data_IF_747359201393
#
_entry.id   IF_747359201393
#
_cell.length_a   1.000
_cell.length_b   1.000
_cell.length_c   1.000
_cell.angle_alpha   90.00
_cell.angle_beta   90.00
_cell.angle_gamma   90.00
#
_symmetry.space_group_name_H-M   'P 1'
#
loop_
_entity.id
_entity.type
_entity.pdbx_description
1 polymer ?
#
# COMPACT_ATOMS: atom_id res chain seq x y z
N UNK A 1 -43.30 69.15 -22.94
CA UNK A 1 -42.45 68.58 -22.42
C UNK A 1 -42.56 67.85 -20.85
N UNK A 2 -42.22 66.78 -20.70
CA UNK A 2 -42.51 65.99 -19.59
C UNK A 2 -41.63 66.24 -18.01
N UNK A 3 -42.21 66.31 -17.14
CA UNK A 3 -41.98 66.05 -15.97
C UNK A 3 -40.46 65.38 -15.50
N UNK A 4 -40.42 65.48 -14.32
CA UNK A 4 -39.81 65.03 -13.29
C UNK A 4 -39.69 65.70 -12.06
N UNK A 5 -40.41 65.40 -10.88
CA UNK A 5 -40.37 65.68 -9.47
C UNK A 5 -40.04 64.42 -8.43
N UNK A 6 -39.19 65.13 -7.72
CA UNK A 6 -38.82 63.78 -6.84
C UNK A 6 -39.50 63.96 -5.37
N UNK A 7 -39.86 63.16 -5.00
CA UNK A 7 -40.27 63.14 -3.74
C UNK A 7 -40.62 61.53 -2.97
N UNK A 8 -39.09 61.47 -2.10
CA UNK A 8 -39.30 60.21 -1.31
C UNK A 8 -40.36 59.91 -0.57
N UNK A 9 -40.49 58.74 -0.46
CA UNK A 9 -41.52 57.72 0.50
C UNK A 9 -40.66 57.21 1.41
N UNK A 10 -40.70 57.75 2.65
CA UNK A 10 -40.38 57.27 4.10
C UNK A 10 -40.68 55.73 3.85
N UNK A 11 -39.95 55.21 4.59
CA UNK A 11 -39.22 53.46 4.83
C UNK A 11 -40.13 53.61 6.20
N UNK A 12 -40.74 52.51 5.90
CA UNK A 12 -41.63 52.50 6.96
C UNK A 12 -40.80 51.62 8.31
N UNK A 13 -41.22 51.85 9.43
CA UNK A 13 -40.41 51.08 10.57
C UNK A 13 -40.03 50.00 10.78
N UNK A 14 -41.17 49.19 10.62
CA UNK A 14 -41.99 47.92 10.30
C UNK A 14 -40.69 47.23 9.34
N UNK A 15 -40.78 47.71 8.24
CA UNK A 15 -39.50 46.95 7.27
C UNK A 15 -38.28 46.95 7.93
N UNK A 16 -37.66 47.43 8.30
CA UNK A 16 -36.33 47.74 8.89
C UNK A 16 -36.22 46.54 10.27
N UNK A 17 -37.36 46.31 11.26
CA UNK A 17 -37.59 44.96 12.12
C UNK A 17 -37.36 43.88 11.54
N UNK A 18 -38.06 43.94 10.22
CA UNK A 18 -38.41 42.42 9.57
C UNK A 18 -36.79 42.61 8.86
N UNK A 19 -36.24 43.29 8.21
CA UNK A 19 -35.03 43.32 7.68
C UNK A 19 -33.87 42.80 8.63
N UNK A 20 -33.73 43.21 10.07
CA UNK A 20 -33.10 42.84 11.38
C UNK A 20 -33.04 41.05 11.85
N UNK A 21 -34.59 41.17 11.47
CA UNK A 21 -35.14 39.71 12.35
C UNK A 21 -34.79 38.61 11.28
N UNK A 22 -34.63 39.08 9.89
CA UNK A 22 -33.93 38.18 8.78
C UNK A 22 -32.80 38.05 8.32
N UNK A 23 -31.96 38.98 8.79
CA UNK A 23 -30.73 39.20 8.92
C UNK A 23 -29.92 38.11 10.25
N UNK A 24 -30.41 38.58 11.11
CA UNK A 24 -30.32 37.60 12.61
C UNK A 24 -30.60 36.09 11.89
N UNK A 25 -31.60 35.85 11.59
CA UNK A 25 -32.23 34.48 11.60
C UNK A 25 -31.59 33.90 10.03
N UNK A 26 -30.89 34.38 9.18
CA UNK A 26 -29.59 33.98 8.13
C UNK A 26 -27.84 33.69 8.67
N UNK A 27 -28.00 34.52 9.93
CA UNK A 27 -26.37 34.52 10.82
C UNK A 27 -26.81 33.46 11.57
N UNK A 28 -27.44 33.45 12.11
CA UNK A 28 -28.11 31.94 12.82
C UNK A 28 -27.91 30.96 12.43
N UNK A 29 -28.62 30.64 11.12
CA UNK A 29 -28.66 29.19 9.79
C UNK A 29 -27.21 29.22 9.75
N UNK A 30 -26.44 30.22 9.02
CA UNK A 30 -24.67 30.21 8.70
C UNK A 30 -24.15 29.79 9.75
N UNK A 31 -24.50 30.10 11.54
CA UNK A 31 -23.79 29.68 12.36
C UNK A 31 -23.90 28.31 12.92
N UNK A 32 -25.43 28.08 12.87
CA UNK A 32 -25.54 26.61 12.68
C UNK A 32 -24.66 25.26 11.69
N UNK A 33 -24.79 26.20 10.35
CA UNK A 33 -24.64 25.45 8.96
C UNK A 33 -22.50 25.35 9.58
N UNK A 34 -22.09 26.29 10.12
CA UNK A 34 -20.72 26.36 10.09
C UNK A 34 -20.74 25.61 11.71
N UNK A 35 -21.33 25.06 12.45
CA UNK A 35 -21.53 24.63 13.79
C UNK A 35 -21.25 22.81 13.30
N UNK A 36 -22.58 22.77 12.42
CA UNK A 36 -22.73 21.10 12.27
C UNK A 36 -21.98 20.75 11.14
N UNK A 37 -21.38 21.55 10.08
CA UNK A 37 -20.55 21.82 8.69
C UNK A 37 -19.12 21.13 9.58
N UNK A 38 -18.59 21.89 10.43
CA UNK A 38 -17.46 21.53 11.35
C UNK A 38 -17.36 20.07 12.08
N UNK A 39 -18.51 19.26 11.99
CA UNK A 39 -18.37 18.02 12.55
C UNK A 39 -18.64 17.25 11.66
N UNK A 40 -18.17 17.18 10.69
CA UNK A 40 -18.16 16.23 9.10
C UNK A 40 -16.73 16.75 8.86
N UNK A 41 -15.75 16.22 9.67
CA UNK A 41 -13.96 15.45 8.90
C UNK A 41 -14.18 13.99 9.90
N UNK A 42 -13.95 12.96 8.89
CA UNK A 42 -13.51 11.91 9.28
C UNK A 42 -12.23 12.46 9.93
N UNK A 43 -12.33 11.72 11.46
CA UNK A 43 -10.99 12.23 11.83
C UNK A 43 -9.59 11.80 11.81
N UNK A 44 -9.41 12.64 11.19
CA UNK A 44 -7.97 11.94 10.87
C UNK A 44 -7.01 11.59 12.13
N UNK A 45 -7.16 10.23 12.44
CA UNK A 45 -6.64 9.28 13.60
C UNK A 45 -5.33 9.79 13.53
N UNK A 46 -4.82 10.26 14.48
CA UNK A 46 -3.46 10.85 14.03
C UNK A 46 -1.95 9.24 14.10
N UNK A 47 -2.32 9.14 12.88
CA UNK A 47 -1.29 8.14 12.31
C UNK A 47 0.05 8.41 12.62
N UNK A 48 0.63 9.53 12.90
CA UNK A 48 2.08 9.56 13.85
C UNK A 48 2.44 9.42 14.85
N UNK A 49 1.10 8.74 15.58
CA UNK A 49 1.54 8.16 16.87
C UNK A 49 1.28 6.12 16.88
N UNK A 50 1.04 6.14 15.66
CA UNK A 50 0.46 4.09 15.59
C UNK A 50 1.61 3.39 15.10
N UNK A 51 2.73 4.41 14.01
CA UNK A 51 4.07 3.59 13.61
C UNK A 51 4.55 3.01 14.60
N UNK A 52 4.64 4.21 16.05
CA UNK A 52 5.80 3.60 17.01
C UNK A 52 5.33 2.43 17.85
N UNK A 53 4.57 1.32 17.67
CA UNK A 53 3.87 0.72 18.56
C UNK A 53 3.57 -0.88 17.24
N UNK A 54 3.95 -0.39 15.99
CA UNK A 54 3.91 -2.19 15.42
C UNK A 54 5.63 -2.96 15.84
N UNK A 55 5.52 -4.11 16.55
CA UNK A 55 6.21 -4.75 16.77
C UNK A 55 6.67 -5.45 15.52
N UNK A 56 7.20 -5.11 14.66
CA UNK A 56 7.53 -5.51 13.21
C UNK A 56 8.07 -6.88 13.29
N UNK A 57 8.79 -7.24 14.06
CA UNK A 57 9.35 -8.39 14.39
C UNK A 57 8.75 -9.23 15.70
N UNK A 58 7.19 -8.69 16.13
CA UNK A 58 6.86 -9.84 17.15
C UNK A 58 6.31 -11.22 16.01
N UNK A 59 6.48 -11.15 15.02
CA UNK A 59 5.86 -12.54 14.36
C UNK A 59 6.91 -13.42 14.38
N UNK A 60 8.16 -12.82 14.77
CA UNK A 60 9.25 -14.70 14.61
C UNK A 60 9.34 -15.23 15.83
N UNK A 61 8.26 -14.89 16.75
CA UNK A 61 8.09 -15.67 17.84
C UNK A 61 6.58 -16.83 17.77
N UNK A 62 5.88 -16.60 16.55
CA UNK A 62 4.86 -17.09 16.48
C UNK A 62 4.60 -17.79 14.84
N UNK A 63 5.24 -17.60 13.95
CA UNK A 63 5.58 -17.79 12.36
C UNK A 63 7.13 -17.66 12.44
N UNK A 64 7.51 -19.01 11.35
CA UNK A 64 8.71 -19.51 11.41
C UNK A 64 8.71 -19.05 9.82
N UNK A 65 9.38 -18.53 8.80
CA UNK A 65 9.16 -18.88 7.49
C UNK A 65 10.42 -20.72 7.08
N UNK A 66 9.55 -21.05 6.29
CA UNK A 66 10.03 -22.90 6.37
C UNK A 66 9.35 -22.97 4.76
N UNK A 67 9.81 -22.35 3.91
CA UNK A 67 8.75 -22.47 2.25
C UNK A 67 9.24 -23.33 1.56
N UNK A 68 8.47 -23.89 0.78
CA UNK A 68 8.18 -24.41 0.12
C UNK A 68 8.97 -24.23 -1.52
N UNK A 69 10.10 -25.05 -2.17
CA UNK A 69 10.31 -24.26 -3.71
C UNK A 69 10.18 -25.13 -4.63
N UNK A 70 9.43 -24.46 -5.27
CA UNK A 70 9.52 -25.43 -6.38
C UNK A 70 9.37 -24.29 -7.76
N UNK A 71 9.08 -25.43 -9.08
CA UNK A 71 10.09 -24.31 -10.52
C UNK A 71 8.81 -25.58 -11.48
N UNK A 72 7.82 -24.13 -11.67
CA UNK A 72 6.78 -24.74 -13.12
C UNK A 72 6.89 -23.76 -14.21
N UNK A 73 6.66 -24.45 -15.52
CA UNK A 73 6.37 -23.55 -16.71
C UNK A 73 7.62 -22.40 -17.10
N UNK A 74 8.43 -22.76 -16.05
CA UNK A 74 9.62 -21.66 -16.87
C UNK A 74 9.94 -20.77 -15.47
N UNK A 75 9.36 -21.13 -14.49
CA UNK A 75 9.50 -20.06 -13.62
C UNK A 75 9.13 -20.44 -11.69
N UNK A 76 9.61 -19.76 -10.66
CA UNK A 76 9.68 -20.22 -9.62
C UNK A 76 8.42 -19.61 -9.01
N UNK A 77 7.67 -20.97 -7.91
CA UNK A 77 6.71 -21.33 -7.10
C UNK A 77 7.23 -21.40 -5.99
N UNK A 78 6.70 -20.46 -4.86
CA UNK A 78 7.53 -20.70 -3.54
C UNK A 78 6.46 -20.56 -2.81
N UNK A 79 5.71 -21.41 -1.51
CA UNK A 79 4.90 -21.10 -1.00
C UNK A 79 4.94 -21.76 0.45
N UNK A 80 4.38 -21.14 1.30
CA UNK A 80 4.03 -21.78 2.61
C UNK A 80 2.49 -21.80 3.28
N UNK A 81 1.66 -23.20 3.39
CA UNK A 81 0.75 -22.93 4.03
C UNK A 81 1.20 -23.32 5.38
N UNK A 82 -0.10 -22.42 5.85
CA UNK A 82 -0.25 -22.85 7.62
C UNK A 82 -0.83 -23.88 8.44
N UNK A 83 -0.93 -24.28 9.29
CA UNK A 83 -1.95 -24.94 9.94
C UNK A 83 -3.08 -24.37 9.54
N UNK A 84 -4.51 -25.73 9.36
CA UNK A 84 -5.79 -24.73 9.39
C UNK A 84 -5.72 -23.39 8.46
N UNK A 85 -5.65 -23.38 7.05
CA UNK A 85 -5.44 -22.52 6.46
C UNK A 85 -6.98 -21.38 6.05
N UNK A 86 -7.79 -20.51 6.19
CA UNK A 86 -8.52 -19.86 5.65
C UNK A 86 -9.13 -19.64 4.44
N UNK A 87 -7.56 -19.19 3.71
CA UNK A 87 -7.61 -18.79 2.26
C UNK A 87 -5.94 -18.59 2.10
N UNK A 88 -6.76 -19.00 0.44
CA UNK A 88 -5.23 -19.00 -0.58
C UNK A 88 -5.00 -17.36 -0.83
N UNK A 89 -3.52 -16.80 -0.50
CA UNK A 89 -3.51 -15.87 -0.98
C UNK A 89 -2.44 -15.67 -1.82
N UNK A 90 -2.46 -15.35 -3.23
CA UNK A 90 -1.42 -14.76 -4.46
C UNK A 90 -0.35 -13.66 -4.16
N UNK A 91 0.80 -13.36 -4.68
CA UNK A 91 1.28 -12.50 -4.08
C UNK A 91 2.25 -12.29 -5.33
N UNK A 92 2.21 -11.02 -5.82
CA UNK A 92 3.05 -10.47 -7.35
C UNK A 92 3.80 -9.79 -6.95
N UNK A 93 5.20 -9.72 -6.77
CA UNK A 93 6.40 -8.61 -6.93
C UNK A 93 5.85 -7.18 -8.08
N UNK A 94 6.75 -6.61 -7.69
CA UNK A 94 6.91 -5.16 -8.46
C UNK A 94 8.10 -5.64 -9.80
N UNK A 95 8.45 -4.37 -10.56
CA UNK A 95 9.75 -4.93 -11.06
C UNK A 95 10.87 -5.13 -10.39
N UNK A 96 11.46 -5.75 -10.89
CA UNK A 96 12.94 -5.90 -10.72
C UNK A 96 12.77 -7.08 -9.51
N UNK A 97 11.90 -7.47 -8.91
CA UNK A 97 11.33 -8.61 -7.76
C UNK A 97 11.61 -9.92 -8.70
N UNK A 98 11.07 -10.86 -7.27
CA UNK A 98 11.42 -12.36 -7.64
C UNK A 98 9.76 -12.77 -6.60
N UNK A 99 9.74 -14.36 -6.55
CA UNK A 99 9.22 -15.03 -5.69
C UNK A 99 9.89 -15.00 -4.31
N UNK A 100 11.09 -15.23 -4.87
CA UNK A 100 12.41 -15.60 -3.54
C UNK A 100 12.64 -13.97 -2.70
N UNK A 101 12.26 -13.14 -2.97
CA UNK A 101 12.02 -11.69 -2.21
C UNK A 101 11.20 -11.72 -1.12
N UNK A 102 10.11 -12.57 -1.11
CA UNK A 102 9.17 -12.75 0.21
C UNK A 102 9.34 -13.97 1.31
N UNK A 103 10.97 -14.45 0.91
CA UNK A 103 11.02 -15.29 1.93
C UNK A 103 12.31 -14.92 2.30
N UNK A 104 12.75 -15.57 4.00
CA UNK A 104 13.75 -15.76 4.47
C UNK A 104 14.86 -16.86 3.59
N UNK A 105 16.41 -16.46 3.76
CA UNK A 105 17.22 -17.91 3.72
C UNK A 105 16.76 -18.32 4.39
N UNK A 106 16.91 -19.54 3.98
CA UNK A 106 16.71 -20.85 5.39
C UNK A 106 17.42 -22.00 4.18
N UNK A 107 17.86 -23.24 4.89
CA UNK A 107 18.06 -24.60 4.53
C UNK A 107 17.18 -25.04 3.48
N UNK A 108 15.87 -24.40 3.73
CA UNK A 108 14.74 -25.05 2.48
C UNK A 108 15.08 -24.25 1.23
N UNK A 109 15.31 -23.12 1.28
CA UNK A 109 15.23 -21.83 0.79
C UNK A 109 16.81 -20.87 0.50
N UNK A 110 18.37 -21.82 0.10
CA UNK A 110 19.59 -21.28 0.22
C UNK A 110 19.14 -19.52 -0.60
N UNK A 111 18.56 -19.35 -1.70
CA UNK A 111 18.43 -18.25 -2.87
C UNK A 111 17.55 -17.66 -2.64
N UNK A 112 16.61 -17.42 -1.10
CA UNK A 112 16.23 -16.56 -0.46
C UNK A 112 16.64 -15.38 0.02
N UNK A 113 16.04 -14.27 -0.36
CA UNK A 113 16.54 -13.13 -0.73
C UNK A 113 15.51 -12.05 0.72
N UNK A 114 14.49 -12.30 1.07
CA UNK A 114 13.60 -11.59 2.19
C UNK A 114 13.64 -10.30 2.24
N UNK A 115 13.45 -9.19 1.15
CA UNK A 115 13.05 -7.74 1.63
C UNK A 115 12.42 -7.59 2.21
N UNK A 116 12.00 -6.45 2.79
CA UNK A 116 11.60 -5.81 4.13
C UNK A 116 10.31 -6.31 3.77
N UNK A 117 9.35 -5.50 2.78
CA UNK A 117 8.19 -5.05 2.59
C UNK A 117 7.58 -6.64 2.26
N UNK A 118 8.25 -6.70 1.24
CA UNK A 118 7.66 -8.54 0.61
C UNK A 118 7.60 -9.75 1.68
N UNK A 119 8.95 -9.59 2.99
CA UNK A 119 8.66 -10.68 3.69
C UNK A 119 7.44 -10.69 4.84
N UNK A 120 7.72 -9.12 5.05
CA UNK A 120 6.44 -8.68 6.39
C UNK A 120 5.38 -8.76 5.91
N UNK A 121 5.01 -8.86 4.51
CA UNK A 121 3.60 -9.12 3.99
C UNK A 121 3.32 -10.54 3.72
N UNK A 122 4.17 -11.77 3.62
CA UNK A 122 4.53 -13.07 3.53
C UNK A 122 3.93 -13.47 5.21
N UNK A 123 4.66 -12.68 6.25
CA UNK A 123 4.62 -12.82 7.81
C UNK A 123 3.18 -13.29 8.12
N UNK A 124 3.24 -11.74 7.82
CA UNK A 124 1.77 -11.40 8.35
C UNK A 124 0.55 -11.93 7.92
N UNK A 125 0.35 -12.40 6.61
CA UNK A 125 -0.45 -13.31 5.60
C UNK A 125 -0.40 -14.79 6.06
N UNK A 126 0.40 -15.83 6.35
CA UNK A 126 0.85 -16.73 7.22
C UNK A 126 0.43 -16.79 8.98
N UNK A 127 0.28 -15.61 9.85
CA UNK A 127 0.11 -15.15 11.11
C UNK A 127 -1.43 -14.99 10.99
N UNK A 128 -1.72 -14.68 9.62
CA UNK A 128 -3.27 -14.78 9.63
C UNK A 128 -3.88 -15.98 9.25
N UNK A 129 -3.19 -17.25 9.28
CA UNK A 129 -3.68 -18.45 8.64
C UNK A 129 -4.37 -18.08 6.95
N UNK A 130 -3.50 -17.09 5.95
CA UNK A 130 -3.41 -17.44 5.00
C UNK A 130 -2.35 -18.56 4.51
N UNK A 131 -2.99 -19.33 3.53
CA UNK A 131 -1.91 -20.39 2.36
C UNK A 131 -1.35 -19.06 1.52
N UNK A 132 -0.41 -18.87 1.93
CA UNK A 132 0.48 -17.78 1.04
C UNK A 132 1.42 -18.35 -0.44
N UNK A 133 1.40 -18.07 -1.43
CA UNK A 133 1.94 -18.59 -2.84
C UNK A 133 2.32 -17.24 -3.83
N UNK A 134 3.65 -17.53 -4.31
CA UNK A 134 4.31 -16.43 -4.96
C UNK A 134 4.69 -17.11 -5.69
N UNK A 135 5.00 -16.29 -7.19
CA UNK A 135 5.48 -17.04 -8.53
C UNK A 135 6.09 -15.63 -8.66
N UNK A 136 7.07 -15.98 -9.75
CA UNK A 136 8.38 -15.29 -9.89
C UNK A 136 7.73 -14.77 -11.54
N UNK A 137 7.89 -13.33 -12.35
CA UNK A 137 7.47 -12.91 -13.51
C UNK A 137 8.60 -13.61 -14.13
N UNK A 138 8.14 -13.86 -15.56
CA UNK A 138 8.94 -14.52 -17.13
C UNK A 138 10.27 -13.88 -16.95
N UNK A 139 9.90 -12.37 -16.75
CA UNK A 139 11.17 -10.83 -16.66
C UNK A 139 11.06 -10.53 -15.77
N UNK A 140 11.71 -9.02 -15.89
CA UNK A 140 12.01 -8.31 -15.12
C UNK A 140 10.35 -7.44 -14.62
N UNK A 141 9.74 -7.46 -15.54
CA UNK A 141 8.32 -7.41 -15.10
C UNK A 141 7.53 -8.25 -15.28
N UNK A 142 6.16 -8.11 -14.56
CA UNK A 142 4.97 -8.82 -15.31
C UNK A 142 4.38 -8.63 -16.40
N UNK A 143 4.33 -9.76 -17.73
CA UNK A 143 3.80 -9.34 -18.83
C UNK A 143 2.26 -9.52 -18.85
N UNK A 144 1.49 -9.62 -19.76
CA UNK A 144 0.18 -9.90 -20.40
C UNK A 144 -0.03 -11.10 -21.21
N UNK A 145 -0.95 -11.50 -21.46
CA UNK A 145 -1.01 -12.47 -22.62
C UNK A 145 -0.65 -14.14 -22.06
N UNK A 146 0.46 -14.33 -22.57
CA UNK A 146 0.90 -15.83 -22.30
C UNK A 146 1.10 -15.72 -20.42
N UNK A 147 1.57 -15.42 -20.00
CA UNK A 147 2.08 -15.44 -18.74
C UNK A 147 0.81 -15.24 -17.57
N UNK A 148 -0.20 -14.68 -18.59
CA UNK A 148 -1.70 -14.63 -17.95
C UNK A 148 -2.37 -16.10 -17.30
N UNK A 149 -2.16 -16.80 -18.47
CA UNK A 149 -2.33 -18.03 -18.56
C UNK A 149 -1.64 -19.07 -17.60
N UNK A 150 0.01 -19.14 -18.42
CA UNK A 150 0.86 -19.56 -17.40
C UNK A 150 0.33 -19.51 -15.35
N UNK A 151 0.56 -18.64 -15.40
CA UNK A 151 0.03 -18.35 -13.88
C UNK A 151 -1.36 -18.38 -13.47
N UNK A 152 -2.31 -18.45 -14.26
CA UNK A 152 -3.29 -18.97 -13.71
C UNK A 152 -3.24 -20.53 -13.63
N UNK A 153 -3.26 -21.25 -15.17
CA UNK A 153 -2.29 -22.58 -14.79
C UNK A 153 -1.50 -23.26 -13.35
N UNK A 154 -1.13 -22.39 -13.10
CA UNK A 154 0.02 -22.42 -12.00
C UNK A 154 -0.63 -22.54 -10.55
N UNK A 155 -1.41 -21.76 -10.26
CA UNK A 155 -2.68 -20.90 -9.45
C UNK A 155 -3.60 -22.51 -9.24
N UNK A 156 -4.09 -22.53 -10.39
CA UNK A 156 -5.29 -23.85 -10.23
C UNK A 156 -4.31 -25.39 -10.04
N UNK A 157 -3.42 -25.44 -10.52
CA UNK A 157 -2.81 -26.74 -10.40
C UNK A 157 -2.06 -26.71 -8.79
N UNK A 158 -1.55 -25.71 -7.81
CA UNK A 158 -1.22 -25.64 -6.86
C UNK A 158 -2.33 -25.52 -5.88
N UNK A 159 -3.35 -24.76 -6.09
CA UNK A 159 -4.84 -25.18 -5.12
C UNK A 159 -5.33 -27.00 -5.30
N UNK A 160 -5.29 -27.05 -6.34
CA UNK A 160 -5.61 -29.08 -6.50
C UNK A 160 -4.89 -29.38 -5.71
N UNK A 161 -3.37 -29.17 -5.85
CA UNK A 161 -2.30 -30.54 -5.72
C UNK A 161 -2.36 -30.25 -3.94
N UNK A 162 -3.16 -29.19 -3.44
CA UNK A 162 -3.05 -29.08 -2.08
C UNK A 162 -4.33 -28.93 -1.05
N UNK A 163 -4.89 -29.75 -1.86
CA UNK A 163 -6.27 -29.88 -1.49
C UNK A 163 -7.15 -28.34 -1.24
N UNK A 164 -6.77 -27.16 -1.63
CA UNK A 164 -7.71 -25.76 -1.25
C UNK A 164 -8.63 -25.45 -1.68
N UNK A 165 -9.16 -26.19 -2.83
CA UNK A 165 -10.26 -25.05 -3.60
C UNK A 165 -11.52 -25.46 -2.76
N UNK A 166 -11.60 -25.46 -1.70
CA UNK A 166 -12.78 -24.84 -0.88
C UNK A 166 -12.53 -23.63 -0.11
N UNK A 167 -11.43 -22.89 -0.50
CA UNK A 167 -10.87 -22.12 0.24
C UNK A 167 -11.01 -20.66 -0.72
N UNK A 168 -11.36 -19.55 -0.10
CA UNK A 168 -11.35 -18.01 -1.05
C UNK A 168 -9.83 -17.91 -1.38
N UNK A 169 -10.17 -17.40 -2.28
CA UNK A 169 -8.91 -16.87 -3.59
C UNK A 169 -8.93 -15.92 -3.23
N UNK A 170 -7.81 -14.76 -2.80
CA UNK A 170 -7.28 -13.42 -2.65
C UNK A 170 -6.00 -12.86 -3.51
N UNK A 171 -6.35 -12.14 -3.91
CA UNK A 171 -4.62 -11.78 -4.94
C UNK A 171 -4.21 -10.13 -4.33
N UNK A 172 -3.20 -10.19 -4.38
CA UNK A 172 -1.90 -8.41 -3.93
C UNK A 172 -1.22 -8.66 -5.26
N UNK A 173 -0.85 -7.72 -5.32
CA UNK A 173 0.50 -7.42 -6.61
C UNK A 173 0.51 -5.94 -6.51
N UNK A 174 2.15 -5.70 -6.11
CA UNK A 174 2.56 -4.36 -6.47
C UNK A 174 3.31 -3.75 -7.56
N UNK A 175 3.01 -2.85 -8.21
CA UNK A 175 3.46 -2.07 -9.30
C UNK A 175 3.20 -2.66 -10.48
N UNK A 176 4.45 -3.53 -11.06
CA UNK A 176 3.93 -4.26 -12.43
C UNK A 176 2.84 -5.47 -12.18
N UNK A 177 3.18 -5.84 -10.69
CA UNK A 177 2.33 -7.36 -9.99
C UNK A 177 1.18 -6.34 -9.92
N UNK A 178 0.52 -5.58 -9.38
CA UNK A 178 -0.48 -4.38 -9.20
C UNK A 178 -1.08 -4.78 -10.60
N UNK A 179 -0.64 -3.93 -11.46
CA UNK A 179 -0.83 -4.07 -13.37
C UNK A 179 -1.61 -5.60 -13.69
N UNK A 180 -0.38 -6.76 -13.28
CA UNK A 180 -0.56 -8.25 -13.83
C UNK A 180 -1.97 -8.82 -12.84
N UNK A 181 -2.15 -8.60 -11.45
CA UNK A 181 -3.44 -9.03 -10.69
C UNK A 181 -4.59 -8.07 -11.47
N UNK A 182 -4.53 -7.04 -11.26
CA UNK A 182 -5.86 -6.58 -12.14
C UNK A 182 -6.49 -7.10 -13.40
N UNK A 183 -5.47 -7.42 -14.32
CA UNK A 183 -5.74 -8.44 -15.37
C UNK A 183 -6.03 -9.54 -15.00
N UNK A 184 -5.10 -10.06 -14.74
CA UNK A 184 -5.58 -11.65 -13.66
C UNK A 184 -6.67 -12.30 -13.68
N UNK A 185 -7.72 -10.97 -12.74
CA UNK A 185 -8.74 -10.85 -12.18
C UNK A 185 -9.89 -11.38 -12.70
N UNK A 186 -9.74 -10.84 -14.51
CA UNK A 186 -10.85 -11.27 -15.56
C UNK A 186 -10.37 -12.94 -15.33
N UNK A 187 -9.48 -13.73 -15.33
CA UNK A 187 -9.38 -14.67 -15.78
C UNK A 187 -9.31 -15.74 -14.49
N UNK A 188 -9.23 -15.07 -13.23
CA UNK A 188 -9.15 -15.76 -11.86
C UNK A 188 -10.33 -15.60 -11.19
N UNK A 189 -10.93 -16.02 -10.57
CA UNK A 189 -12.16 -15.65 -9.66
C UNK A 189 -11.39 -15.59 -8.26
N UNK A 190 -11.17 -14.32 -8.05
CA UNK A 190 -10.83 -13.87 -6.66
C UNK A 190 -11.95 -13.26 -5.73
N UNK A 191 -11.78 -13.44 -4.31
CA UNK A 191 -12.95 -13.34 -3.78
C UNK A 191 -12.99 -11.39 -3.19
N UNK A 192 -11.35 -11.39 -3.46
CA UNK A 192 -11.10 -9.59 -3.41
C UNK A 192 -9.59 -9.32 -3.85
N UNK A 193 -9.37 -8.32 -4.43
CA UNK A 193 -7.89 -8.10 -4.77
C UNK A 193 -7.48 -6.82 -4.03
N UNK A 194 -6.43 -6.60 -3.77
CA UNK A 194 -5.34 -5.94 -3.52
C UNK A 194 -4.42 -5.12 -4.66
N UNK A 195 -4.12 -3.91 -4.49
CA UNK A 195 -3.39 -3.21 -6.15
C UNK A 195 -2.56 -2.21 -4.88
N UNK A 196 -1.51 -2.79 -5.25
CA UNK A 196 -0.27 -1.58 -4.47
C UNK A 196 0.78 -1.07 -5.06
N UNK A 197 0.48 0.24 -4.98
CA UNK A 197 1.43 0.93 -5.70
C UNK A 197 0.86 1.00 -7.32
N UNK A 198 -0.20 0.95 -7.62
CA UNK A 198 -0.71 0.33 -8.75
C UNK A 198 -1.74 0.93 -8.76
N UNK A 199 -2.06 1.19 -10.19
CA UNK A 199 -3.58 1.87 -10.82
C UNK A 199 -4.49 0.89 -11.55
N UNK A 200 -3.62 -0.33 -11.34
CA UNK A 200 -4.16 -1.76 -12.67
C UNK A 200 -4.10 -1.16 -13.75
N UNK A 201 -4.81 -1.64 -14.98
CA UNK A 201 -5.26 -1.71 -16.25
C UNK A 201 -6.43 -2.19 -16.58
N UNK A 202 -7.27 -0.90 -16.12
CA UNK A 202 -8.65 -0.76 -16.16
C UNK A 202 -9.21 -0.41 -17.81
N UNK A 203 -8.21 0.32 -17.88
CA UNK A 203 -8.50 1.13 -19.43
C UNK A 203 -8.05 -0.26 -21.07
N UNK A 204 -7.29 -1.49 -20.30
CA UNK A 204 -7.27 -2.32 -20.81
C UNK A 204 -8.04 -3.27 -21.31
N UNK A 205 -9.11 -3.35 -20.34
CA UNK A 205 -9.60 -4.32 -20.06
C UNK A 205 -11.54 -3.97 -20.15
N UNK A 206 -12.48 -5.17 -20.53
CA UNK A 206 -14.35 -4.61 -20.20
C UNK A 206 -14.10 -5.12 -18.65
N UNK A 207 -14.29 -4.30 -17.60
CA UNK A 207 -14.35 -4.20 -16.35
C UNK A 207 -16.24 -5.07 -16.39
N UNK A 208 -16.15 -6.29 -15.43
CA UNK A 208 -17.53 -6.95 -15.95
C UNK A 208 -18.25 -6.57 -14.36
N UNK A 209 -19.53 -6.72 -14.60
CA UNK A 209 -20.28 -6.40 -12.83
C UNK A 209 -19.56 -7.72 -11.83
N UNK A 210 -18.78 -8.59 -12.24
CA UNK A 210 -18.64 -9.53 -11.38
C UNK A 210 -17.06 -9.55 -11.36
N UNK A 211 -16.40 -8.45 -11.42
CA UNK A 211 -14.80 -8.53 -11.24
C UNK A 211 -14.76 -7.84 -9.37
N UNK A 212 -13.58 -8.28 -8.91
CA UNK A 212 -13.54 -8.77 -7.88
C UNK A 212 -13.63 -7.24 -6.79
N UNK A 213 -14.09 -7.38 -5.47
CA UNK A 213 -13.64 -6.42 -4.83
C UNK A 213 -12.40 -5.63 -4.70
N UNK A 214 -12.03 -4.09 -4.84
CA UNK A 214 -10.80 -3.91 -5.37
C UNK A 214 -9.99 -3.14 -3.93
N UNK A 215 -8.98 -3.25 -3.83
CA UNK A 215 -8.24 -2.22 -2.54
C UNK A 215 -7.47 -1.30 -3.20
N UNK A 216 -7.18 -0.17 -3.12
CA UNK A 216 -6.15 0.31 -3.69
C UNK A 216 -5.32 0.59 -2.66
N UNK A 217 -3.83 0.58 -2.35
CA UNK A 217 -3.10 0.76 -1.54
C UNK A 217 -1.99 1.93 -2.34
N UNK A 218 -1.61 2.96 -1.54
CA UNK A 218 -0.89 3.81 -2.70
C UNK A 218 -0.20 4.96 -1.68
N UNK A 219 0.93 5.78 -2.42
CA UNK A 219 1.36 6.51 -1.70
C UNK A 219 1.03 7.87 -2.19
N UNK A 220 0.87 8.69 -1.34
CA UNK A 220 0.18 10.30 -2.24
C UNK A 220 1.21 11.20 -2.56
N UNK A 221 2.54 10.85 -2.08
CA UNK A 221 3.85 11.83 -3.17
C UNK A 221 3.54 11.34 -4.98
N UNK A 222 2.85 10.40 -5.39
CA UNK A 222 3.20 9.77 -6.97
C UNK A 222 2.08 10.11 -7.32
N UNK A 223 1.86 11.14 -7.29
CA UNK A 223 0.76 12.26 -7.91
C UNK A 223 -0.42 11.62 -9.05
N UNK A 224 0.86 10.87 -10.17
CA UNK A 224 0.06 10.94 -11.41
C UNK A 224 -0.63 9.08 -10.57
N UNK A 225 -0.23 8.04 -10.01
CA UNK A 225 -0.46 7.17 -9.56
C UNK A 225 -1.91 7.67 -8.74
N UNK A 226 -2.09 8.41 -7.68
CA UNK A 226 -3.29 9.27 -7.07
C UNK A 226 -4.47 9.22 -8.17
N UNK A 227 -3.88 9.98 -9.38
CA UNK A 227 -4.99 10.41 -10.06
C UNK A 227 -5.75 9.56 -10.80
N UNK A 228 -4.69 8.30 -11.12
CA UNK A 228 -5.14 7.44 -11.87
C UNK A 228 -6.42 6.42 -11.13
N UNK A 229 -5.69 6.32 -10.02
CA UNK A 229 -6.65 5.30 -9.01
C UNK A 229 -7.75 6.10 -8.57
N UNK A 230 -7.92 7.64 -8.47
CA UNK A 230 -8.96 8.36 -8.33
C UNK A 230 -9.95 7.89 -9.52
N UNK A 231 -9.81 8.15 -11.03
CA UNK A 231 -10.07 8.03 -12.05
C UNK A 231 -10.75 6.28 -11.73
N UNK A 232 -9.80 5.32 -11.85
CA UNK A 232 -10.81 3.86 -11.72
C UNK A 232 -10.89 3.88 -10.47
N UNK A 233 -11.59 4.15 -9.11
CA UNK A 233 -11.76 4.21 -8.55
C UNK A 233 -13.95 4.33 -8.83
N UNK A 234 -13.60 5.11 -9.40
CA UNK A 234 -14.94 5.59 -9.83
C UNK A 234 -15.35 4.85 -11.22
N UNK A 235 -14.45 4.67 -11.88
CA UNK A 235 -14.80 3.69 -12.95
C UNK A 235 -15.48 2.61 -12.04
N UNK A 236 -15.02 1.43 -11.64
CA UNK A 236 -15.00 0.68 -11.02
C UNK A 236 -16.47 0.50 -10.16
N UNK A 237 -16.82 1.64 -9.31
CA UNK A 237 -18.20 2.14 -8.79
C UNK A 237 -18.85 2.18 -9.19
N UNK A 238 -18.81 2.57 -10.70
CA UNK A 238 -19.79 2.95 -11.71
C UNK A 238 -20.51 1.73 -12.35
N UNK A 239 -19.65 0.12 -12.18
CA UNK A 239 -19.96 -0.86 -12.20
C UNK A 239 -20.08 -2.01 -11.62
N UNK A 240 -20.74 -1.15 -10.31
CA UNK A 240 -20.96 -2.11 -8.95
C UNK A 240 -19.86 -2.65 -8.21
N UNK A 241 -18.85 -2.66 -8.36
CA UNK A 241 -17.33 -3.32 -7.85
C UNK A 241 -17.09 -2.39 -6.06
N UNK A 242 -17.34 -3.12 -5.33
CA UNK A 242 -16.82 -2.52 -4.21
C UNK A 242 -15.33 -1.68 -4.59
N UNK A 243 -15.09 -0.97 -3.73
CA UNK A 243 -13.58 -0.11 -4.17
C UNK A 243 -13.41 0.98 -2.68
N UNK A 244 -11.68 0.52 -2.05
CA UNK A 244 -11.66 1.17 -1.20
C UNK A 244 -9.85 1.91 -1.61
N UNK A 245 -9.62 2.66 -0.98
CA UNK A 245 -7.86 3.17 -0.62
C UNK A 245 -7.71 3.24 0.85
N UNK A 246 -6.31 2.92 0.65
CA UNK A 246 -5.37 3.56 1.42
C UNK A 246 -4.24 3.61 1.10
N UNK A 247 -3.74 5.05 2.01
CA UNK A 247 -3.31 6.04 1.88
C UNK A 247 -2.00 5.89 2.71
N UNK A 248 -0.98 5.15 2.02
CA UNK A 248 0.73 5.40 2.87
C UNK A 248 1.17 6.38 3.36
N UNK A 249 1.39 7.39 4.75
CA UNK A 249 2.01 8.53 4.19
C UNK A 249 3.17 8.50 4.80
N UNK A 250 4.36 9.96 4.42
CA UNK A 250 5.12 9.97 5.05
C UNK A 250 5.36 9.42 6.24
N UNK A 251 6.85 8.91 7.08
CA UNK A 251 6.98 8.67 8.36
C UNK A 251 8.83 9.26 8.20
N UNK A 252 8.67 9.59 9.69
CA UNK A 252 9.88 10.21 9.98
C UNK A 252 10.93 8.22 10.52
N UNK A 253 11.83 8.64 9.86
CA UNK A 253 13.43 7.57 10.43
C UNK A 253 13.66 8.08 11.24
N UNK A 254 14.25 7.14 12.46
CA UNK A 254 14.66 7.24 13.63
C UNK A 254 16.11 6.30 14.06
N UNK A 255 16.77 6.47 14.42
CA UNK A 255 18.09 5.64 14.84
C UNK A 255 17.87 4.11 14.85
N UNK A 256 17.01 3.12 15.16
CA UNK A 256 16.47 1.83 15.04
C UNK A 256 15.17 1.50 13.44
N UNK A 257 15.23 2.21 13.13
CA UNK A 257 13.81 2.08 12.15
C UNK A 257 14.33 0.80 11.44
N UNK A 258 15.58 1.26 10.46
CA UNK A 258 16.69 0.25 9.50
C UNK A 258 16.37 -1.23 10.40
N UNK A 259 17.19 -1.16 11.56
CA UNK A 259 17.23 -2.26 12.23
C UNK A 259 16.43 -3.12 12.29
N UNK A 260 15.16 -2.69 12.86
CA UNK A 260 13.99 -2.87 13.21
C UNK A 260 13.20 -3.51 11.98
N UNK A 261 13.64 -3.21 10.77
CA UNK A 261 12.40 -3.66 9.99
C UNK A 261 13.60 -4.46 8.84
N UNK A 262 14.98 -4.37 8.44
CA UNK A 262 15.73 -5.21 7.82
C UNK A 262 16.55 -6.54 8.51
N UNK A 263 16.13 -7.20 8.27
CA UNK A 263 16.60 -8.59 8.75
C UNK A 263 18.00 -8.46 9.01
N UNK A 264 19.07 -8.91 9.74
CA UNK A 264 20.37 -8.70 9.58
C UNK A 264 21.07 -7.23 9.76
N UNK A 265 20.38 -6.15 9.96
CA UNK A 265 21.09 -5.03 9.80
C UNK A 265 21.21 -4.41 11.66
N UNK A 266 22.84 -4.55 11.91
CA UNK A 266 22.79 -4.10 13.15
C UNK A 266 22.27 -2.60 13.55
N UNK A 267 21.36 -2.68 14.98
CA UNK A 267 20.84 -1.55 15.67
C UNK A 267 22.30 -0.39 15.54
N UNK A 268 23.73 -0.72 16.29
CA UNK A 268 24.84 0.32 15.51
C UNK A 268 25.07 0.68 14.07
N UNK A 269 24.86 0.07 13.66
CA UNK A 269 24.35 0.40 12.19
C UNK A 269 23.71 1.35 11.22
N UNK A 270 22.42 0.71 11.90
CA UNK A 270 21.46 1.14 11.72
C UNK A 270 21.46 2.72 12.53
N UNK A 271 21.69 2.79 13.48
CA UNK A 271 21.81 4.30 14.04
C UNK A 271 23.30 5.54 13.52
N UNK A 272 24.34 4.54 13.30
CA UNK A 272 24.83 5.41 12.48
C UNK A 272 24.95 5.93 11.25
N UNK A 273 24.03 5.20 10.24
CA UNK A 273 23.30 5.65 9.07
C UNK A 273 22.16 6.62 9.12
N UNK A 274 21.39 6.61 10.33
CA UNK A 274 20.60 7.24 10.68
C UNK A 274 21.09 9.03 10.89
N UNK A 275 22.46 8.98 11.52
CA UNK A 275 23.00 9.86 12.20
C UNK A 275 24.00 10.75 10.12
N UNK A 276 24.30 9.68 9.63
CA UNK A 276 25.10 10.27 8.46
C UNK A 276 23.81 11.17 7.83
N UNK A 277 22.72 10.23 7.33
CA UNK A 277 21.49 11.13 6.57
C UNK A 277 21.13 12.36 7.19
N UNK A 278 21.25 12.58 8.37
CA UNK A 278 21.20 13.90 9.18
C UNK A 278 22.29 14.72 9.00
N UNK A 279 23.13 14.83 9.48
CA UNK A 279 24.56 15.20 9.03
C UNK A 279 24.87 15.73 7.89
N UNK A 280 23.75 14.53 6.86
CA UNK A 280 24.39 14.97 5.13
C UNK A 280 23.29 15.70 4.30
N UNK A 281 22.08 16.01 5.79
CA UNK A 281 20.14 16.94 5.57
C UNK A 281 19.66 16.31 4.96
N UNK A 282 20.01 14.77 4.49
CA UNK A 282 18.78 13.90 3.68
C UNK A 282 17.49 13.56 4.24
N UNK A 283 17.71 14.17 5.54
CA UNK A 283 16.47 14.07 6.42
C UNK A 283 16.51 15.30 7.15
N UNK A 284 14.97 15.57 7.11
CA UNK A 284 14.51 16.69 8.25
C UNK A 284 15.11 16.95 9.60
N UNK A 285 15.01 17.64 10.04
CA UNK A 285 14.60 17.99 11.89
C UNK A 285 14.17 16.96 12.67
N UNK A 286 12.89 16.96 12.18
CA UNK A 286 11.89 15.89 12.88
C UNK A 286 11.93 14.19 11.92
N UNK A 287 13.19 14.23 11.13
CA UNK A 287 13.77 12.78 10.98
C UNK A 287 12.78 12.55 9.24
N UNK A 288 11.79 13.35 9.23
CA UNK A 288 11.48 13.35 7.35
C UNK A 288 12.79 12.76 6.44
N UNK A 289 12.58 12.27 5.36
CA UNK A 289 13.05 11.93 4.10
C UNK A 289 12.88 13.36 3.29
N UNK A 290 13.63 13.93 3.01
CA UNK A 290 13.61 15.22 2.12
C UNK A 290 13.23 14.81 0.72
N UNK A 291 13.93 13.58 0.25
CA UNK A 291 13.82 13.36 -1.08
C UNK A 291 13.73 11.96 -1.51
N UNK A 292 12.62 10.89 -2.59
CA UNK A 292 12.80 9.76 -3.08
C UNK A 292 14.36 9.49 -2.27
N UNK A 293 14.73 7.71 -1.24
CA UNK A 293 15.27 7.64 -1.32
C UNK A 293 16.24 6.93 -2.34
N UNK A 294 16.03 6.68 -3.36
CA UNK A 294 16.98 5.71 -4.71
C UNK A 294 17.15 7.12 -5.28
N UNK A 295 16.78 8.21 -5.30
CA UNK A 295 17.29 9.70 -5.86
C UNK A 295 18.05 10.37 -4.81
N UNK A 296 18.24 10.29 -3.52
CA UNK A 296 18.92 10.87 -2.51
C UNK A 296 20.64 9.75 -2.74
N UNK A 297 21.63 10.72 -2.73
CA UNK A 297 22.99 10.45 -2.58
C UNK A 297 23.89 9.90 -1.67
N UNK A 298 22.68 8.97 -0.66
CA UNK A 298 23.15 8.22 0.37
C UNK A 298 24.51 7.68 0.47
N UNK A 299 24.08 6.75 -0.84
CA UNK A 299 25.31 5.62 -0.96
C UNK A 299 26.61 6.17 -1.30
N UNK A 300 26.62 7.93 -2.07
CA UNK A 300 28.14 7.81 -2.11
C UNK A 300 28.37 8.80 -0.77
N UNK A 301 27.53 9.14 0.33
CA UNK A 301 27.86 9.32 1.72
C UNK A 301 28.38 8.33 2.54
N UNK A 302 28.20 7.50 2.40
CA UNK A 302 28.45 5.73 3.23
C UNK A 302 29.68 5.74 2.58
N UNK A 303 30.02 5.68 1.19
CA UNK A 303 31.36 5.09 0.44
C UNK A 303 32.36 6.66 1.32
N UNK A 304 31.88 7.76 1.63
CA UNK A 304 32.78 9.08 1.99
C UNK A 304 33.11 8.40 3.33
N UNK A 305 31.96 8.04 4.56
CA UNK A 305 32.32 7.76 5.61
C UNK A 305 32.98 6.45 5.51
N UNK A 306 33.96 6.35 6.37
CA UNK A 306 34.95 5.20 6.35
C UNK A 306 34.67 4.54 7.82
N UNK A 307 33.93 5.03 8.52
CA UNK A 307 33.18 4.56 10.22
C UNK A 307 32.18 3.72 10.18
N UNK A 308 31.30 3.67 9.20
CA UNK A 308 30.17 3.11 8.79
C UNK A 308 30.18 2.08 7.86
N UNK A 309 29.87 0.38 8.45
CA UNK A 309 30.07 -0.68 7.51
C UNK A 309 29.14 -1.37 7.28
N UNK A 310 28.54 -1.22 6.06
CA UNK A 310 27.58 -2.18 5.65
C UNK A 310 27.65 -2.86 4.68
N UNK A 311 27.41 -4.09 4.56
CA UNK A 311 26.99 -4.77 3.43
C UNK A 311 26.50 -4.68 2.40
N UNK A 312 27.11 -4.92 1.31
CA UNK A 312 26.31 -4.90 0.12
C UNK A 312 25.03 -5.32 -0.43
N UNK A 313 24.76 -6.59 0.43
CA UNK A 313 23.50 -6.95 0.24
C UNK A 313 22.78 -6.50 0.90
N UNK A 314 22.65 -5.75 2.26
CA UNK A 314 21.77 -4.72 2.78
C UNK A 314 21.54 -3.57 2.10
N UNK A 315 22.44 -2.73 0.79
CA UNK A 315 22.14 -1.87 0.37
C UNK A 315 20.69 -1.64 -0.33
N UNK A 316 20.67 -2.81 -0.61
CA UNK A 316 19.12 -2.65 -1.28
C UNK A 316 17.91 -2.18 -0.57
N UNK A 317 17.79 -3.21 0.36
CA UNK A 317 16.92 -2.93 1.34
C UNK A 317 16.91 -1.81 2.45
N UNK A 318 18.39 -1.17 2.54
CA UNK A 318 18.20 -0.01 3.34
C UNK A 318 17.57 1.03 2.16
N UNK A 319 17.33 0.72 1.05
CA UNK A 319 17.44 2.19 -0.51
C UNK A 319 15.75 1.83 0.09
N UNK A 320 15.43 0.63 -0.36
CA UNK A 320 13.54 0.02 -0.01
C UNK A 320 13.02 0.87 1.52
N UNK A 321 13.81 1.39 2.21
CA UNK A 321 13.15 1.41 2.97
C UNK A 321 12.99 3.49 3.51
N UNK A 322 14.41 3.87 2.92
CA UNK A 322 14.29 5.37 2.89
C UNK A 322 13.48 5.79 1.85
N UNK A 323 12.79 5.23 0.53
CA UNK A 323 11.95 5.28 -0.40
C UNK A 323 10.41 4.86 0.57
N UNK A 324 10.00 3.84 1.33
CA UNK A 324 9.09 3.81 1.73
C UNK A 324 8.68 5.00 2.75
N UNK A 325 10.04 5.78 3.69
CA UNK A 325 9.75 7.16 4.25
C UNK A 325 9.52 7.97 3.82
N UNK A 326 9.97 8.11 2.64
CA UNK A 326 9.55 9.16 1.65
C UNK A 326 7.99 9.18 1.50
N UNK A 327 7.42 8.24 1.55
CA UNK A 327 6.60 7.67 0.65
C UNK A 327 6.12 8.06 -0.77
N UNK A 328 6.83 7.16 -1.81
CA UNK A 328 6.66 7.27 -2.87
C UNK A 328 6.94 6.44 -3.55
N UNK A 329 5.79 5.49 -3.93
CA UNK A 329 6.33 4.09 -5.54
C UNK A 329 7.14 3.04 -4.23
N UNK A 330 6.32 2.54 -3.37
CA UNK A 330 7.69 2.01 -2.71
C UNK A 330 6.27 0.93 -1.76
N UNK A 331 6.85 -0.49 -2.16
CA UNK A 331 5.29 -1.70 -1.49
C UNK A 331 5.75 -1.38 -0.10
N UNK A 332 4.76 -1.84 0.60
CA UNK A 332 4.54 -1.54 2.02
C UNK A 332 4.01 -2.52 2.74
N UNK A 333 4.33 -3.17 3.74
CA UNK A 333 3.86 -3.58 5.11
C UNK A 333 3.07 -3.05 6.22
N UNK A 334 3.06 -1.67 6.19
CA UNK A 334 2.54 -0.82 7.17
C UNK A 334 1.28 -0.86 7.32
N UNK A 335 0.70 -0.98 6.43
CA UNK A 335 -0.76 -1.49 6.33
C UNK A 335 -1.67 -2.41 6.02
N UNK A 336 -0.87 -3.72 6.66
CA UNK A 336 -1.25 -5.10 6.74
C UNK A 336 -2.57 -5.60 7.25
N UNK A 337 -2.71 -5.15 7.80
CA UNK A 337 -3.69 -5.10 9.24
C UNK A 337 -5.20 -4.76 8.23
N UNK A 338 -4.90 -3.99 7.95
CA UNK A 338 -6.04 -3.13 7.47
C UNK A 338 -6.38 -3.60 5.88
N UNK A 339 -5.28 -4.36 4.49
CA UNK A 339 -5.27 -4.99 3.70
C UNK A 339 -6.15 -6.40 4.16
N UNK A 340 -5.16 -7.51 4.88
CA UNK A 340 -6.20 -8.35 5.73
C UNK A 340 -7.36 -8.27 5.78
N UNK A 341 -7.64 -7.41 6.81
CA UNK A 341 -9.05 -6.96 6.98
C UNK A 341 -10.51 -6.86 6.00
N UNK A 342 -9.88 -6.14 5.08
CA UNK A 342 -10.34 -6.33 3.54
C UNK A 342 -10.76 -7.55 2.55
N UNK A 343 -9.46 -7.99 2.98
CA UNK A 343 -9.67 -9.46 2.17
C UNK A 343 -10.98 -10.25 3.29
N UNK A 344 -10.51 -10.99 4.66
CA UNK A 344 -11.63 -11.46 5.33
C UNK A 344 -12.56 -10.59 4.86
N UNK A 345 -13.44 -9.41 4.51
CA UNK A 345 -14.75 -8.97 4.68
C UNK A 345 -15.28 -9.47 3.45
N UNK A 346 -14.12 -10.30 2.38
CA UNK A 346 -14.95 -10.40 1.59
C UNK A 346 -14.35 -12.02 0.98
N UNK A 347 -14.11 -12.69 1.90
CA UNK A 347 -13.81 -14.48 1.76
C UNK A 347 -15.29 -15.05 1.63
N UNK A 348 -16.79 -14.79 2.08
CA UNK A 348 -17.99 -14.75 2.22
C UNK A 348 -18.72 -15.27 1.02
#
# INVERSE_FOLDING_TARGET
>A
MWKRGNRSKAWSRSNRRVLVAVTFATLFLFLLVFLFCNDAKPANTSLGVGLQRQKWNSFESSVQMHPTVGFRNGTDVIWQIPDSPKAVLFLAHGCDGRAVNFWDRSPECPNCVGLPEERLIALCALAQKFAVLTISSAGRCWSFGEEIRVVKDIIRWWIEKQGLEQLPLVAMGASSGGYFVSVLATEVKFSSITLMIAEGKFDLMSVKENYPPTLFVHMPKDVYRRQKIDEFMELLRNKGVDVAEIECMEFPLSPRLLADRIPGLDQSVSAKLFELLRRQGFVDENGYMRNDGRRTRWKEALREDKTIFLDEHLVHPVQEELNLAFAFHEMTSLHTDQIFKWFESHMS
#
